data_IF_545329925311
#
_entry.id   IF_545329925311
#
_cell.length_a   1.000
_cell.length_b   1.000
_cell.length_c   1.000
_cell.angle_alpha   90.00
_cell.angle_beta   90.00
_cell.angle_gamma   90.00
#
_symmetry.space_group_name_H-M   'P 1'
#
loop_
_entity.id
_entity.type
_entity.pdbx_description
1 polymer ?
#
# COMPACT_ATOMS: atom_id res chain seq x y z
N UNK A 1 12.10 11.78 -5.68
CA UNK A 1 11.60 13.43 -5.68
C UNK A 1 10.82 13.41 -4.27
N UNK A 2 9.45 12.20 -4.37
CA UNK A 2 8.10 12.70 -3.38
C UNK A 2 8.98 12.18 -2.19
N UNK A 3 9.83 11.33 -2.11
CA UNK A 3 10.25 11.43 -0.47
C UNK A 3 10.88 12.38 0.08
N UNK A 4 11.96 12.89 -0.59
CA UNK A 4 13.04 14.04 -0.91
C UNK A 4 12.10 14.75 -0.18
N UNK A 5 10.64 15.31 -0.66
CA UNK A 5 10.58 16.66 -0.53
C UNK A 5 9.22 16.53 0.53
N UNK A 6 8.52 15.66 0.94
CA UNK A 6 7.39 15.35 1.90
C UNK A 6 7.98 14.08 3.00
N UNK A 7 8.83 13.12 2.45
CA UNK A 7 9.06 12.57 3.69
C UNK A 7 7.70 11.24 3.59
N UNK A 8 7.23 11.20 2.40
CA UNK A 8 6.46 10.12 1.87
C UNK A 8 6.94 9.37 0.72
N UNK A 9 6.95 8.33 0.95
CA UNK A 9 6.78 7.25 -0.43
C UNK A 9 5.79 6.57 -0.36
N UNK A 10 5.38 7.13 -2.11
CA UNK A 10 4.67 7.07 -2.76
C UNK A 10 4.11 5.53 -3.33
N UNK A 11 4.82 4.44 -2.77
CA UNK A 11 4.83 2.78 -2.80
C UNK A 11 3.85 2.03 -3.48
N UNK A 12 2.55 2.38 -3.08
CA UNK A 12 1.48 1.79 -3.41
C UNK A 12 0.77 2.58 -4.64
N UNK A 13 0.93 3.88 -4.35
CA UNK A 13 0.63 4.46 -5.94
C UNK A 13 1.63 4.20 -7.25
N UNK A 14 2.79 3.93 -6.89
CA UNK A 14 3.54 3.73 -8.07
C UNK A 14 3.36 2.13 -8.33
N UNK A 15 3.28 1.02 -7.74
CA UNK A 15 2.73 -0.52 -8.24
C UNK A 15 0.85 -0.20 -8.56
N UNK A 16 0.33 0.42 -8.60
CA UNK A 16 -1.15 0.70 -8.78
C UNK A 16 -1.01 1.45 -10.51
N UNK A 17 0.19 2.19 -11.09
CA UNK A 17 0.45 2.88 -11.99
C UNK A 17 1.16 1.91 -12.93
N UNK A 18 2.23 1.27 -12.37
CA UNK A 18 2.76 0.30 -13.12
C UNK A 18 1.49 -1.04 -13.74
N UNK A 19 0.29 -1.40 -12.52
CA UNK A 19 -0.53 -2.23 -12.88
C UNK A 19 -1.36 -1.33 -14.40
N UNK A 20 -1.73 -0.02 -14.30
CA UNK A 20 -2.42 0.44 -14.83
C UNK A 20 -1.75 0.67 -16.39
N UNK A 21 -0.40 0.94 -16.49
CA UNK A 21 0.41 0.79 -17.52
C UNK A 21 0.71 -0.69 -18.32
N UNK A 22 0.74 -1.59 -17.51
CA UNK A 22 0.21 -2.99 -18.20
C UNK A 22 -0.67 -3.53 -18.38
N UNK A 23 -1.63 -3.21 -17.90
CA UNK A 23 -2.82 -3.64 -18.38
C UNK A 23 -3.05 -2.72 -20.10
N UNK A 24 -2.89 -1.74 -20.31
CA UNK A 24 -2.08 -1.65 -21.45
C UNK A 24 -1.37 -2.01 -22.51
N UNK A 25 -0.73 -2.78 -22.12
CA UNK A 25 0.31 -3.74 -23.01
C UNK A 25 0.07 -4.69 -23.10
N UNK A 26 -0.51 -5.68 -22.02
CA UNK A 26 -1.13 -7.12 -21.67
C UNK A 26 -1.98 -6.78 -23.16
N UNK A 27 -2.17 -8.30 -23.87
CA UNK A 27 -3.29 -8.42 -24.43
C UNK A 27 -4.79 -9.24 -24.05
N UNK A 28 -6.21 -8.29 -23.97
CA UNK A 28 -6.72 -8.96 -23.34
C UNK A 28 -7.16 -10.34 -23.44
N UNK A 29 -6.83 -10.73 -24.42
CA UNK A 29 -7.18 -12.38 -24.69
C UNK A 29 -5.96 -13.34 -23.64
N UNK A 30 -4.89 -12.84 -23.02
CA UNK A 30 -3.93 -13.64 -22.43
C UNK A 30 -4.54 -14.34 -21.64
N UNK A 31 -4.20 -15.68 -21.30
CA UNK A 31 -4.71 -16.51 -20.01
C UNK A 31 -4.04 -15.90 -18.58
N UNK A 32 -3.03 -15.58 -18.82
CA UNK A 32 -2.27 -14.73 -17.34
C UNK A 32 -3.02 -13.39 -17.03
N UNK A 33 -2.97 -12.78 -17.69
CA UNK A 33 -3.23 -11.26 -17.73
C UNK A 33 -3.16 -10.42 -16.55
N UNK A 34 -4.02 -11.32 -15.49
CA UNK A 34 -4.15 -10.62 -14.33
C UNK A 34 -2.66 -11.13 -13.38
N UNK A 35 -2.08 -12.32 -13.48
CA UNK A 35 -1.17 -12.91 -13.00
C UNK A 35 -0.02 -11.41 -13.39
N UNK A 36 -0.04 -11.69 -14.61
CA UNK A 36 1.40 -10.72 -14.69
C UNK A 36 1.11 -9.35 -14.83
N UNK A 37 0.00 -8.77 -14.52
CA UNK A 37 -0.08 -7.59 -14.27
C UNK A 37 0.13 -7.09 -12.60
N UNK A 38 -0.22 -8.50 -11.76
CA UNK A 38 -0.22 -8.36 -9.98
C UNK A 38 1.48 -8.66 -10.04
N UNK A 39 2.00 -9.51 -10.90
CA UNK A 39 3.67 -9.28 -10.54
C UNK A 39 4.53 -7.95 -10.86
N UNK A 40 3.88 -7.27 -12.26
CA UNK A 40 4.59 -6.04 -12.70
C UNK A 40 4.34 -4.63 -11.31
N UNK A 41 2.68 -4.42 -10.81
CA UNK A 41 2.80 -3.93 -10.10
C UNK A 41 3.66 -4.57 -8.70
N UNK A 42 3.53 -5.69 -8.40
CA UNK A 42 4.14 -5.97 -7.03
C UNK A 42 5.70 -5.74 -7.34
N UNK A 43 6.87 -6.07 -8.33
CA UNK A 43 8.03 -5.50 -8.70
C UNK A 43 8.04 -4.19 -8.54
N UNK A 44 6.95 -3.49 -8.95
CA UNK A 44 6.84 -1.92 -9.17
C UNK A 44 6.94 -1.04 -7.93
N UNK A 45 6.25 -1.40 -6.71
CA UNK A 45 6.30 -1.31 -4.95
C UNK A 45 7.04 -1.94 -4.72
N UNK A 46 8.27 -2.86 -5.05
CA UNK A 46 9.28 -3.41 -4.55
C UNK A 46 10.73 -2.55 -4.71
N UNK A 47 10.31 -2.44 -5.68
CA UNK A 47 11.78 -1.05 -6.36
C UNK A 47 11.21 0.06 -5.48
N UNK A 48 10.18 0.74 -5.32
CA UNK A 48 9.59 1.72 -5.12
C UNK A 48 10.13 1.95 -3.63
N UNK A 49 10.04 0.69 -2.56
CA UNK A 49 10.23 0.59 -1.57
C UNK A 49 11.74 0.21 -1.34
N UNK A 50 12.26 -0.54 -2.00
CA UNK A 50 13.70 -0.68 -1.68
C UNK A 50 14.46 0.36 -2.29
N UNK A 51 14.09 1.57 -2.97
CA UNK A 51 14.68 3.05 -3.24
C UNK A 51 14.36 3.70 -2.05
N UNK A 52 13.54 4.05 -1.35
CA UNK A 52 13.25 4.19 0.23
C UNK A 52 13.85 4.02 1.17
N UNK A 53 13.74 2.96 1.51
CA UNK A 53 14.90 2.12 2.45
C UNK A 53 15.90 2.72 2.21
N UNK A 54 16.84 2.58 0.67
CA UNK A 54 18.37 3.14 0.53
C UNK A 54 18.03 4.33 0.80
N UNK A 55 17.42 5.33 0.74
CA UNK A 55 17.82 6.75 1.08
C UNK A 55 17.26 6.91 2.41
N UNK A 56 16.58 6.32 3.06
CA UNK A 56 16.72 6.60 4.80
C UNK A 56 17.77 6.15 5.18
N UNK A 57 18.60 4.73 5.08
CA UNK A 57 19.82 4.14 5.15
C UNK A 57 21.00 5.32 4.79
N UNK A 58 21.34 5.32 3.70
CA UNK A 58 21.92 6.70 3.17
C UNK A 58 21.79 7.83 4.13
N UNK A 59 20.68 8.85 4.94
CA UNK A 59 20.96 9.74 5.36
C UNK A 59 21.00 9.06 6.50
N UNK A 60 20.88 8.23 7.10
CA UNK A 60 21.27 7.73 8.39
C UNK A 60 22.93 7.67 8.59
N UNK A 61 23.31 7.17 7.81
CA UNK A 61 24.84 6.58 7.71
C UNK A 61 25.52 8.17 7.41
N UNK A 62 25.38 9.27 6.38
CA UNK A 62 25.40 10.55 6.67
C UNK A 62 25.60 11.44 8.12
N UNK A 63 24.37 10.89 8.50
CA UNK A 63 24.58 11.59 10.50
C UNK A 63 25.83 10.78 10.87
N UNK A 64 26.01 9.92 10.70
CA UNK A 64 26.97 8.51 11.58
C UNK A 64 28.43 8.76 10.97
N UNK A 65 28.52 9.81 9.43
CA UNK A 65 29.52 9.95 8.94
C UNK A 65 30.62 8.50 8.25
N UNK A 66 29.22 7.71 8.02
CA UNK A 66 29.52 6.19 7.46
C UNK A 66 29.52 6.91 5.59
N UNK A 67 30.52 6.03 4.72
CA UNK A 67 30.94 6.20 3.33
C UNK A 67 29.30 5.94 3.00
N UNK A 68 28.95 6.65 2.19
CA UNK A 68 27.63 6.33 0.95
C UNK A 68 28.06 5.25 0.67
N UNK A 69 29.38 4.89 -0.40
CA UNK A 69 29.81 3.27 -1.45
C UNK A 69 29.50 2.32 -0.09
N UNK A 70 30.11 2.03 1.12
CA UNK A 70 30.21 1.53 1.83
C UNK A 70 28.27 0.68 1.99
N UNK A 71 27.56 1.60 2.13
CA UNK A 71 26.07 1.53 2.59
C UNK A 71 25.81 1.19 1.89
N UNK A 72 25.57 1.44 0.34
CA UNK A 72 25.63 1.07 -1.27
C UNK A 72 25.57 -0.73 -1.27
N UNK A 73 26.82 -0.61 -0.75
CA UNK A 73 27.13 -1.99 -0.91
C UNK A 73 26.43 -3.30 0.23
N UNK A 74 26.75 -2.42 1.43
CA UNK A 74 25.87 -3.29 2.71
C UNK A 74 24.46 -3.28 2.06
N UNK A 75 23.81 -2.75 1.19
CA UNK A 75 22.09 -2.88 0.87
C UNK A 75 21.99 -4.25 0.12
N UNK A 76 23.05 -4.03 -0.78
CA UNK A 76 23.22 -4.93 -2.37
C UNK A 76 23.52 -6.50 -1.57
N UNK A 77 24.30 -6.72 -0.83
CA UNK A 77 24.74 -7.42 0.39
C UNK A 77 23.37 -8.43 0.99
N UNK A 78 22.78 -7.22 1.76
CA UNK A 78 21.76 -7.83 2.50
C UNK A 78 20.20 -7.88 2.19
N UNK A 79 20.14 -7.21 0.71
CA UNK A 79 19.63 -7.55 0.14
C UNK A 79 18.83 -8.91 -0.60
N UNK A 80 20.51 -9.69 -1.61
CA UNK A 80 20.43 -10.55 -1.74
C UNK A 80 20.05 -11.34 -0.32
N UNK A 81 21.11 -11.84 0.71
CA UNK A 81 20.47 -12.53 1.68
C UNK A 81 19.44 -12.93 1.99
N UNK A 82 18.26 -11.90 1.87
CA UNK A 82 17.42 -11.27 2.49
C UNK A 82 16.28 -12.49 1.42
N UNK A 83 16.62 -11.81 0.16
CA UNK A 83 15.63 -12.65 -0.57
C UNK A 83 15.87 -14.29 -0.35
N UNK A 84 16.99 -14.85 -0.23
CA UNK A 84 17.37 -16.16 0.05
C UNK A 84 16.35 -17.02 1.15
N UNK A 85 16.38 -16.33 2.26
CA UNK A 85 16.12 -16.26 3.96
C UNK A 85 14.36 -16.06 3.90
N UNK A 86 13.69 -15.10 3.40
CA UNK A 86 12.91 -14.99 3.45
C UNK A 86 12.04 -16.13 2.51
N UNK A 87 12.95 -16.51 0.85
CA UNK A 87 12.24 -17.63 0.48
C UNK A 87 11.98 -18.59 1.41
N UNK A 88 12.76 -18.59 2.09
CA UNK A 88 13.22 -20.22 2.83
C UNK A 88 11.85 -20.61 3.96
N UNK A 89 12.00 -19.19 4.79
CA UNK A 89 11.36 -18.86 5.96
C UNK A 89 9.58 -18.90 5.22
N UNK A 90 8.93 -17.82 4.17
CA UNK A 90 8.23 -18.22 3.50
C UNK A 90 7.78 -19.39 3.79
N UNK A 91 8.31 -20.85 3.13
CA UNK A 91 8.29 -21.84 2.95
C UNK A 91 7.66 -22.57 3.76
N UNK A 92 8.67 -22.07 5.06
CA UNK A 92 8.61 -22.94 6.41
C UNK A 92 7.14 -22.48 7.20
N UNK A 93 6.64 -20.87 6.92
CA UNK A 93 5.39 -20.59 7.54
C UNK A 93 4.49 -21.32 6.37
N UNK A 94 4.60 -21.52 5.40
CA UNK A 94 3.40 -21.87 4.60
C UNK A 94 3.40 -23.33 5.00
N UNK A 95 4.61 -24.02 4.91
CA UNK A 95 4.33 -25.90 5.70
C UNK A 95 3.00 -25.80 7.25
N UNK A 96 3.51 -24.97 7.82
CA UNK A 96 2.55 -25.03 9.30
C UNK A 96 1.28 -24.20 9.40
N UNK A 97 1.23 -22.76 9.02
CA UNK A 97 0.12 -22.35 8.86
C UNK A 97 -0.30 -21.90 7.20
N UNK A 98 -1.51 -22.43 6.87
CA UNK A 98 -2.09 -22.33 5.36
C UNK A 98 -2.28 -20.56 5.51
N UNK A 99 -1.90 -20.19 4.60
CA UNK A 99 -1.98 -18.72 4.21
C UNK A 99 -2.40 -18.52 2.72
N UNK A 100 -3.57 -18.18 2.42
CA UNK A 100 -4.11 -17.10 3.60
C UNK A 100 -5.32 -17.97 4.19
N UNK A 101 -5.25 -17.88 5.76
CA UNK A 101 -6.29 -18.42 6.75
C UNK A 101 -7.35 -17.40 7.61
N UNK A 102 -7.75 -17.89 8.40
CA UNK A 102 -8.47 -17.05 9.15
C UNK A 102 -7.60 -16.10 10.14
N UNK A 103 -6.37 -16.87 10.46
CA UNK A 103 -5.41 -16.24 11.34
C UNK A 103 -4.49 -15.27 10.39
N UNK A 104 -4.26 -15.89 9.27
CA UNK A 104 -3.27 -14.82 8.35
C UNK A 104 -3.91 -14.24 7.18
N UNK A 105 -4.88 -13.25 7.75
CA UNK A 105 -5.80 -12.85 6.51
C UNK A 105 -4.75 -11.93 6.09
N UNK A 106 -4.97 -11.33 4.91
CA UNK A 106 -4.28 -10.57 3.47
C UNK A 106 -5.18 -10.12 2.76
N UNK A 107 -5.97 -9.05 3.43
CA UNK A 107 -6.78 -8.26 2.92
C UNK A 107 -6.38 -6.91 1.68
N UNK A 108 -5.35 -6.54 1.94
CA UNK A 108 -4.41 -5.83 0.78
C UNK A 108 -4.42 -6.70 -0.55
N UNK A 109 -4.26 -8.47 -0.63
CA UNK A 109 -4.34 -9.07 -1.79
C UNK A 109 -5.27 -8.66 -2.49
N UNK A 110 -6.63 -8.65 -1.70
CA UNK A 110 -8.03 -8.67 -2.21
C UNK A 110 -7.97 -7.46 -3.34
N UNK A 111 -7.61 -6.33 -2.97
CA UNK A 111 -7.60 -5.13 -3.18
C UNK A 111 -6.61 -5.17 -4.45
N UNK A 112 -5.62 -5.29 -4.55
CA UNK A 112 -4.55 -5.99 -5.46
C UNK A 112 -5.18 -6.74 -6.68
N UNK A 113 -5.59 -7.82 -6.25
CA UNK A 113 -6.31 -8.68 -7.34
C UNK A 113 -7.61 -7.80 -8.18
N UNK A 114 -8.31 -7.08 -7.08
CA UNK A 114 -9.92 -6.60 -7.78
C UNK A 114 -9.22 -5.25 -8.35
N UNK A 115 -7.93 -4.85 -7.85
CA UNK A 115 -7.40 -3.41 -9.17
C UNK A 115 -7.00 -4.42 -10.10
N UNK A 116 -6.32 -5.30 -10.19
CA UNK A 116 -5.79 -6.08 -11.10
C UNK A 116 -7.48 -6.40 -12.49
N UNK A 117 -8.21 -6.98 -11.74
CA UNK A 117 -9.13 -7.20 -13.14
C UNK A 117 -10.24 -6.20 -13.31
N UNK A 118 -10.17 -5.22 -12.36
CA UNK A 118 -10.58 -3.64 -13.28
C UNK A 118 -9.94 -3.45 -14.74
N UNK A 119 -8.59 -2.97 -14.18
CA UNK A 119 -7.68 -2.55 -15.14
C UNK A 119 -7.70 -3.60 -16.40
N UNK A 120 -7.79 -4.65 -15.90
CA UNK A 120 -7.64 -5.50 -17.75
C UNK A 120 -8.89 -6.16 -17.86
N UNK A 121 -10.09 -5.16 -17.56
CA UNK A 121 -11.51 -4.99 -18.37
C UNK A 121 -12.44 -6.49 -17.66
N UNK A 122 -12.26 -7.46 -16.69
CA UNK A 122 -13.14 -8.43 -16.20
C UNK A 122 -13.71 -7.63 -15.00
N UNK A 123 -14.08 -6.17 -14.82
CA UNK A 123 -15.15 -5.77 -13.60
C UNK A 123 -14.50 -6.16 -12.42
N UNK A 124 -15.73 -5.61 -12.17
CA UNK A 124 -15.31 -5.79 -10.35
C UNK A 124 -16.86 -6.17 -9.85
N UNK A 125 -16.69 -7.09 -8.58
CA UNK A 125 -17.76 -8.32 -8.39
C UNK A 125 -18.82 -7.54 -7.95
N UNK A 126 -20.36 -8.31 -8.28
CA UNK A 126 -21.55 -7.32 -8.48
C UNK A 126 -21.69 -6.39 -7.03
N UNK A 127 -22.25 -5.44 -7.29
CA UNK A 127 -23.03 -4.27 -6.54
C UNK A 127 -21.43 -3.62 -5.48
N UNK A 128 -20.43 -3.66 -6.15
CA UNK A 128 -18.91 -2.95 -5.48
C UNK A 128 -18.79 -1.66 -6.05
N UNK A 129 -19.32 -1.72 -7.20
CA UNK A 129 -19.48 -0.38 -8.22
C UNK A 129 -20.13 0.78 -7.54
N UNK A 130 -21.21 0.40 -7.09
CA UNK A 130 -22.41 1.12 -6.53
C UNK A 130 -22.17 1.75 -5.16
N UNK A 131 -21.22 1.12 -4.33
CA UNK A 131 -20.56 1.20 -3.30
C UNK A 131 -19.48 2.24 -2.97
N UNK A 132 -18.47 2.20 -3.91
CA UNK A 132 -17.61 2.55 -4.57
C UNK A 132 -17.92 3.91 -4.79
N UNK A 133 -18.69 4.04 -5.63
CA UNK A 133 -19.24 5.54 -5.98
C UNK A 133 -19.97 6.20 -4.51
N UNK A 134 -20.60 5.42 -4.05
CA UNK A 134 -21.38 6.30 -3.38
C UNK A 134 -20.14 6.54 -1.66
N UNK A 135 -19.80 5.67 -1.29
CA UNK A 135 -18.60 6.48 -0.14
C UNK A 135 -17.88 7.17 -1.14
N UNK A 136 -16.96 6.41 -2.15
CA UNK A 136 -16.40 7.85 -3.36
C UNK A 136 -16.95 9.01 -2.49
N UNK A 137 -17.78 9.29 -3.27
CA UNK A 137 -18.43 10.60 -3.47
C UNK A 137 -19.19 11.10 -1.79
N UNK A 138 -19.41 10.61 -0.80
CA UNK A 138 -19.27 10.88 0.60
C UNK A 138 -17.82 11.01 1.18
N UNK A 139 -16.71 10.89 0.92
CA UNK A 139 -15.47 10.78 1.52
C UNK A 139 -14.64 11.83 0.44
N UNK A 140 -15.16 12.02 -0.97
CA UNK A 140 -14.62 12.69 -1.66
C UNK A 140 -15.22 14.52 -0.71
N UNK A 141 -16.33 14.47 -0.65
CA UNK A 141 -17.16 15.84 -0.18
C UNK A 141 -16.23 15.90 0.97
N UNK A 142 -16.45 14.98 1.78
CA UNK A 142 -15.30 15.43 3.65
C UNK A 142 -14.17 15.67 3.10
N UNK A 143 -13.62 14.61 2.56
CA UNK A 143 -12.07 15.61 2.41
C UNK A 143 -12.06 16.66 1.66
N UNK A 144 -12.81 17.36 0.77
CA UNK A 144 -12.82 18.53 0.34
C UNK A 144 -13.47 19.58 0.61
N UNK A 145 -14.01 19.54 2.03
CA UNK A 145 -14.63 20.43 3.23
C UNK A 145 -13.57 20.62 4.24
N UNK A 146 -12.76 19.33 4.64
CA UNK A 146 -11.39 19.14 5.60
C UNK A 146 -10.88 20.14 4.86
N UNK A 147 -10.33 20.17 3.96
CA UNK A 147 -9.04 20.94 2.77
C UNK A 147 -9.32 22.51 2.19
N UNK A 148 -10.73 22.47 2.68
CA UNK A 148 -11.18 24.08 1.96
C UNK A 148 -11.21 24.99 3.04
N UNK A 149 -12.21 24.75 3.81
CA UNK A 149 -11.88 25.57 5.27
C UNK A 149 -11.01 25.61 6.53
N UNK A 150 -10.96 27.36 6.53
CA UNK A 150 -9.43 27.75 6.75
C UNK A 150 -9.91 27.21 8.33
N UNK A 151 -8.95 27.16 9.14
CA UNK A 151 -8.28 27.11 10.68
C UNK A 151 -9.44 27.51 11.46
N UNK A 152 -9.44 29.04 10.85
CA UNK A 152 -9.96 30.36 11.68
C UNK A 152 -11.47 30.09 11.74
N UNK A 153 -11.96 29.20 11.06
CA UNK A 153 -13.92 28.95 10.56
C UNK A 153 -13.95 28.51 11.65
N UNK A 154 -15.52 28.57 12.69
CA UNK A 154 -16.02 28.18 13.43
C UNK A 154 -16.48 26.83 13.24
N UNK A 155 -16.62 26.22 11.77
CA UNK A 155 -17.13 24.70 11.60
C UNK A 155 -16.07 23.81 11.78
N UNK A 156 -14.29 24.76 11.50
CA UNK A 156 -13.65 23.43 11.51
C UNK A 156 -13.27 22.70 12.64
N UNK A 157 -13.65 23.60 13.94
CA UNK A 157 -14.18 22.14 15.15
C UNK A 157 -14.79 21.15 14.95
N UNK A 158 -15.92 21.31 13.92
CA UNK A 158 -16.67 20.29 14.03
C UNK A 158 -16.27 18.90 12.97
N UNK A 159 -15.03 19.33 11.40
CA UNK A 159 -14.58 19.01 10.59
C UNK A 159 -13.59 18.02 11.25
N UNK A 160 -12.96 17.87 12.38
CA UNK A 160 -12.39 17.02 13.26
C UNK A 160 -12.98 15.39 13.79
N UNK A 161 -14.07 15.66 14.03
CA UNK A 161 -14.92 14.78 14.13
C UNK A 161 -15.57 13.62 13.38
N UNK A 162 -15.35 14.47 11.63
CA UNK A 162 -15.55 13.58 10.63
C UNK A 162 -14.71 12.41 10.27
N UNK A 163 -15.08 10.99 9.93
CA UNK A 163 -13.93 10.25 9.88
C UNK A 163 -12.76 10.52 8.56
N UNK A 164 -12.05 10.35 8.10
CA UNK A 164 -11.33 10.27 7.34
C UNK A 164 -11.50 8.73 6.16
N UNK A 165 -11.85 8.57 4.90
CA UNK A 165 -12.30 7.63 4.20
C UNK A 165 -11.01 6.35 4.18
N UNK A 166 -10.04 6.82 4.32
CA UNK A 166 -8.83 5.86 4.61
C UNK A 166 -8.72 5.55 6.29
N UNK A 167 -9.26 6.42 6.86
CA UNK A 167 -9.77 5.60 8.57
C UNK A 167 -10.09 4.33 8.56
N UNK A 168 -11.67 4.72 8.08
CA UNK A 168 -12.81 4.04 7.77
C UNK A 168 -12.40 2.84 6.74
N UNK A 169 -11.47 3.00 5.60
CA UNK A 169 -11.35 1.61 4.94
C UNK A 169 -10.78 0.69 5.89
N UNK A 170 -9.43 1.09 6.58
CA UNK A 170 -8.46 0.50 7.35
C UNK A 170 -8.96 -0.05 8.76
N UNK A 171 -10.20 0.26 8.93
CA UNK A 171 -11.24 -0.26 9.94
C UNK A 171 -11.94 -1.43 9.64
N UNK A 172 -12.37 -0.98 8.58
CA UNK A 172 -12.93 -2.28 7.43
C UNK A 172 -12.17 -3.68 7.62
N UNK A 173 -11.00 -3.37 7.30
CA UNK A 173 -10.34 -4.65 7.33
C UNK A 173 -9.53 -5.30 8.33
N UNK A 174 -9.35 -4.29 9.59
CA UNK A 174 -8.67 -5.02 10.80
C UNK A 174 -9.76 -5.11 11.47
N UNK A 175 -9.74 -6.36 12.36
CA UNK A 175 -10.10 -6.92 13.38
C UNK A 175 -10.89 -6.11 14.41
N UNK A 176 -11.97 -6.04 15.11
CA UNK A 176 -12.36 -4.74 16.47
C UNK A 176 -10.75 -4.89 17.54
N UNK A 177 -10.46 -5.90 18.06
CA UNK A 177 -9.34 -5.98 18.74
C UNK A 177 -8.32 -5.55 18.75
N UNK A 178 -8.22 -5.34 16.80
CA UNK A 178 -6.51 -4.86 16.99
C UNK A 178 -6.63 -3.07 17.36
N UNK A 179 -7.87 -2.48 16.41
CA UNK A 179 -7.97 -1.36 16.56
C UNK A 179 -8.15 -0.55 17.56
N UNK A 180 -8.85 -1.45 18.88
CA UNK A 180 -9.09 -1.41 20.18
C UNK A 180 -8.12 -1.12 20.90
N UNK A 181 -7.44 -2.11 20.83
CA UNK A 181 -5.79 -1.86 21.48
C UNK A 181 -5.31 -1.31 21.08
N UNK A 182 -4.93 -0.48 19.99
CA UNK A 182 -4.51 0.80 19.21
C UNK A 182 -5.27 2.11 20.15
N UNK A 183 -6.24 2.16 19.90
CA UNK A 183 -7.23 3.21 20.45
C UNK A 183 -6.50 3.42 21.79
N UNK A 184 -6.41 2.61 22.87
CA UNK A 184 -6.69 2.46 23.94
C UNK A 184 -4.80 2.62 24.29
N UNK A 185 -4.54 2.17 24.09
CA UNK A 185 -2.90 3.37 23.81
C UNK A 185 -2.28 4.28 23.34
N UNK A 186 -3.25 4.66 22.38
CA UNK A 186 -3.07 6.26 22.17
C UNK A 186 -3.92 6.90 22.84
N UNK A 187 -4.78 6.97 23.58
CA UNK A 187 -5.41 7.78 24.77
C UNK A 187 -4.51 7.98 25.75
#
# INVERSE_FOLDING_TARGET
>A
RALGETDLNPVSGIGKLSQLIFALIIPSNHPAKILINLVAGGVAEAGAQQAGDLMQDLKTGHLIGASPKAQFIAQILGTLYSVGLSSIMYKVYNSVYKIPSDMFRIPTAVVWIDCSRLVTGQGLPPHIREFALVLGVIFGIISLLKNTVPPTSLYHKYLVYLPSGVAVGVGIYNTPNFTLARFIGGL
#
